data_IF_825317492426
#
_entry.id   IF_825317492426
#
_cell.length_a   1.000
_cell.length_b   1.000
_cell.length_c   1.000
_cell.angle_alpha   90.00
_cell.angle_beta   90.00
_cell.angle_gamma   90.00
#
_symmetry.space_group_name_H-M   'P 1'
#
loop_
_entity.id
_entity.type
_entity.pdbx_description
1 polymer ?
#
# COMPACT_ATOMS: atom_id res chain seq x y z
N UNK A 1 52.86 -21.59 -54.73
CA UNK A 1 51.44 -20.58 -54.51
C UNK A 1 50.61 -21.64 -53.12
N UNK A 2 50.70 -22.65 -52.97
CA UNK A 2 49.86 -23.46 -52.46
C UNK A 2 49.94 -23.13 -50.51
N UNK A 3 51.08 -23.15 -50.35
CA UNK A 3 51.42 -23.16 -48.95
C UNK A 3 50.67 -21.31 -48.78
N UNK A 4 50.65 -20.34 -49.34
CA UNK A 4 50.58 -19.29 -49.35
C UNK A 4 48.90 -18.86 -49.19
N UNK A 5 47.83 -19.71 -49.74
CA UNK A 5 46.62 -19.93 -49.47
C UNK A 5 46.30 -20.60 -48.05
N UNK A 6 46.60 -21.60 -47.66
CA UNK A 6 46.66 -22.36 -46.23
C UNK A 6 47.04 -21.43 -45.22
N UNK A 7 47.92 -20.85 -44.77
CA UNK A 7 48.38 -20.01 -44.01
C UNK A 7 46.97 -18.71 -44.13
N UNK A 8 46.44 -18.38 -45.34
CA UNK A 8 45.52 -17.31 -45.46
C UNK A 8 44.13 -18.13 -44.57
N UNK A 9 43.77 -19.00 -45.37
CA UNK A 9 42.52 -19.50 -44.81
C UNK A 9 42.82 -20.06 -43.07
N UNK A 10 43.94 -20.75 -42.92
CA UNK A 10 44.02 -20.18 -41.37
C UNK A 10 44.22 -19.10 -40.33
N UNK A 11 44.28 -17.98 -40.99
CA UNK A 11 44.16 -16.68 -40.26
C UNK A 11 42.64 -16.27 -40.40
N UNK A 12 42.16 -16.29 -41.61
CA UNK A 12 40.57 -15.95 -41.97
C UNK A 12 39.65 -16.76 -40.98
N UNK A 13 39.95 -17.86 -40.45
CA UNK A 13 39.26 -19.46 -39.83
C UNK A 13 39.54 -18.25 -37.91
N UNK A 14 41.22 -17.93 -37.75
CA UNK A 14 40.52 -17.83 -36.39
C UNK A 14 40.00 -15.48 -36.33
N UNK A 15 40.05 -15.31 -37.21
CA UNK A 15 39.17 -14.30 -37.40
C UNK A 15 37.97 -14.12 -37.20
N UNK A 16 37.72 -15.04 -38.12
CA UNK A 16 35.91 -15.52 -37.62
C UNK A 16 35.40 -16.08 -36.89
N UNK A 17 36.41 -17.21 -36.38
CA UNK A 17 36.30 -17.67 -34.79
C UNK A 17 36.24 -16.55 -33.62
N UNK A 18 37.16 -15.57 -33.91
CA UNK A 18 36.74 -14.46 -32.64
C UNK A 18 35.71 -13.64 -32.98
N UNK A 19 35.22 -13.45 -34.50
CA UNK A 19 34.21 -12.29 -34.46
C UNK A 19 32.71 -12.52 -34.02
N UNK A 20 32.51 -14.74 -35.00
CA UNK A 20 31.56 -15.34 -33.60
C UNK A 20 31.12 -15.34 -32.25
N UNK A 21 32.67 -15.35 -31.58
CA UNK A 21 32.69 -15.40 -29.85
C UNK A 21 32.06 -13.69 -29.59
N UNK A 22 32.81 -12.99 -30.00
CA UNK A 22 32.45 -11.44 -29.71
C UNK A 22 31.11 -11.15 -29.63
N UNK A 23 30.67 -11.92 -31.30
CA UNK A 23 28.66 -11.76 -31.25
C UNK A 23 28.13 -12.49 -30.36
N UNK A 24 28.50 -14.22 -29.98
CA UNK A 24 27.50 -14.65 -29.15
C UNK A 24 27.57 -14.19 -27.32
N UNK A 25 28.76 -13.44 -27.37
CA UNK A 25 29.21 -12.61 -25.87
C UNK A 25 28.37 -11.47 -25.95
N UNK A 26 27.92 -10.75 -27.18
CA UNK A 26 26.80 -9.69 -26.88
C UNK A 26 25.51 -10.37 -27.15
N UNK A 27 25.29 -11.10 -27.53
CA UNK A 27 23.68 -12.19 -27.75
C UNK A 27 23.38 -12.33 -26.34
N UNK A 28 24.10 -13.55 -25.81
CA UNK A 28 24.15 -13.37 -24.22
C UNK A 28 24.04 -12.35 -23.28
N UNK A 29 24.79 -11.44 -23.32
CA UNK A 29 24.64 -10.03 -22.21
C UNK A 29 23.13 -9.32 -23.02
N UNK A 30 23.03 -9.30 -24.09
CA UNK A 30 21.74 -9.03 -24.76
C UNK A 30 19.86 -9.38 -23.70
N UNK A 31 20.45 -11.16 -24.39
CA UNK A 31 19.78 -11.96 -22.98
C UNK A 31 19.03 -11.92 -21.71
N UNK A 32 20.37 -11.42 -21.37
CA UNK A 32 20.93 -11.47 -19.69
C UNK A 32 19.53 -9.95 -19.02
N UNK A 33 20.30 -9.17 -20.16
CA UNK A 33 19.83 -7.89 -19.82
C UNK A 33 18.07 -7.88 -20.25
N UNK A 34 17.39 -8.85 -21.31
CA UNK A 34 15.98 -8.39 -21.51
C UNK A 34 15.80 -9.54 -20.24
N UNK A 35 16.00 -10.65 -19.60
CA UNK A 35 15.44 -11.54 -18.94
C UNK A 35 15.51 -10.58 -17.42
N UNK A 36 16.08 -9.90 -17.00
CA UNK A 36 16.32 -9.03 -16.05
C UNK A 36 15.90 -7.64 -15.99
N UNK A 37 15.36 -7.29 -17.56
CA UNK A 37 14.63 -5.54 -17.57
C UNK A 37 13.27 -6.61 -17.66
N UNK A 38 13.00 -7.66 -17.87
CA UNK A 38 11.50 -8.23 -17.90
C UNK A 38 11.23 -8.88 -16.29
N UNK A 39 11.85 -9.02 -15.21
CA UNK A 39 11.65 -9.13 -14.41
C UNK A 39 11.24 -7.82 -13.32
N UNK A 40 12.17 -6.44 -13.68
CA UNK A 40 12.34 -5.56 -13.05
C UNK A 40 11.02 -4.41 -13.26
N UNK A 41 10.18 -5.16 -14.47
CA UNK A 41 9.18 -4.26 -15.13
C UNK A 41 7.82 -5.14 -14.41
N UNK A 42 7.99 -6.07 -14.63
CA UNK A 42 6.61 -7.06 -13.51
C UNK A 42 6.60 -6.96 -12.23
N UNK A 43 8.10 -6.50 -11.49
CA UNK A 43 8.22 -6.34 -10.66
C UNK A 43 7.41 -4.95 -9.61
N UNK A 44 7.82 -4.02 -10.57
CA UNK A 44 8.16 -2.70 -10.88
C UNK A 44 6.40 -1.91 -10.85
N UNK A 45 5.85 -2.89 -11.75
CA UNK A 45 4.05 -2.41 -12.22
C UNK A 45 3.29 -3.14 -11.14
N UNK A 46 3.41 -4.08 -10.23
CA UNK A 46 2.86 -4.72 -9.74
C UNK A 46 2.68 -4.13 -7.88
N UNK A 47 4.09 -3.78 -7.87
CA UNK A 47 4.24 -3.39 -6.58
C UNK A 47 3.83 -1.99 -6.46
N UNK A 48 3.96 -0.83 -7.34
CA UNK A 48 4.37 0.44 -7.66
C UNK A 48 2.40 1.00 -7.49
N UNK A 49 2.07 0.73 -8.29
CA UNK A 49 0.19 1.11 -8.53
C UNK A 49 -0.43 0.52 -7.97
N UNK A 50 -0.19 -0.75 -7.15
CA UNK A 50 -1.43 -1.48 -6.14
C UNK A 50 -0.96 -0.69 -4.68
N UNK A 51 -0.24 0.41 -4.16
CA UNK A 51 0.45 0.26 -2.90
C UNK A 51 -0.50 1.82 -2.34
N UNK A 52 0.72 2.98 -3.62
CA UNK A 52 0.58 4.39 -2.79
C UNK A 52 -1.29 4.88 -2.80
N UNK A 53 -2.01 4.37 -4.08
CA UNK A 53 -3.37 5.05 -3.74
C UNK A 53 -4.14 4.09 -3.20
N UNK A 54 -4.49 2.89 -3.00
CA UNK A 54 -4.66 1.95 -2.13
C UNK A 54 -4.48 2.43 -0.61
N UNK A 55 -3.34 2.51 -0.37
CA UNK A 55 -3.43 2.59 1.52
C UNK A 55 -3.79 3.90 1.59
N UNK A 56 -3.63 4.94 0.84
CA UNK A 56 -3.90 6.15 1.25
C UNK A 56 -5.73 6.24 1.54
N UNK A 57 -5.71 5.86 0.34
CA UNK A 57 -7.10 5.64 0.00
C UNK A 57 -7.95 5.14 1.26
N UNK A 58 -7.63 3.74 1.61
CA UNK A 58 -8.31 3.32 2.66
C UNK A 58 -8.03 3.98 3.91
N UNK A 59 -7.09 4.73 4.09
CA UNK A 59 -6.63 5.18 5.16
C UNK A 59 -7.26 6.21 5.31
N UNK A 60 -7.94 7.37 4.56
CA UNK A 60 -8.59 8.36 4.37
C UNK A 60 -10.29 7.88 4.70
N UNK A 61 -10.68 6.90 4.46
CA UNK A 61 -11.86 6.64 4.42
C UNK A 61 -12.54 6.55 6.07
N UNK A 62 -11.28 5.27 6.24
CA UNK A 62 -11.30 5.23 8.10
C UNK A 62 -11.03 5.93 9.14
N UNK A 63 -10.49 7.20 8.88
CA UNK A 63 -10.11 8.49 9.53
C UNK A 63 -11.54 9.28 9.39
N UNK A 64 -12.02 9.33 8.23
CA UNK A 64 -13.34 10.11 7.98
C UNK A 64 -14.22 9.51 8.89
N UNK A 65 -14.48 8.10 8.57
CA UNK A 65 -15.18 7.75 9.15
C UNK A 65 -15.22 7.75 11.17
N UNK A 66 -13.95 7.99 11.83
CA UNK A 66 -13.84 8.03 12.75
C UNK A 66 -14.40 9.38 12.83
N UNK A 67 -13.78 10.50 12.63
CA UNK A 67 -14.25 11.71 12.49
C UNK A 67 -15.61 11.56 12.50
N UNK A 68 -16.46 11.92 11.39
CA UNK A 68 -17.56 11.75 11.53
C UNK A 68 -18.77 11.24 12.74
N UNK A 69 -18.06 9.62 13.10
CA UNK A 69 -18.30 9.38 14.78
C UNK A 69 -18.22 10.41 15.56
N UNK A 70 -17.37 10.55 15.96
CA UNK A 70 -16.73 11.81 17.15
C UNK A 70 -17.44 12.98 17.08
N UNK A 71 -17.76 13.34 16.10
CA UNK A 71 -18.97 14.54 15.49
C UNK A 71 -20.63 13.72 16.16
N UNK A 72 -20.70 12.61 15.45
CA UNK A 72 -21.91 11.84 16.03
C UNK A 72 -21.79 12.40 17.62
N UNK A 73 -21.04 12.12 18.63
CA UNK A 73 -20.83 11.61 19.70
C UNK A 73 -21.70 13.34 20.21
N UNK A 74 -20.51 14.26 19.69
CA UNK A 74 -20.54 15.43 20.09
C UNK A 74 -22.06 16.10 19.75
N UNK A 75 -22.62 16.00 18.97
CA UNK A 75 -24.00 16.27 18.53
C UNK A 75 -24.82 15.42 19.37
N UNK A 76 -24.97 14.03 19.90
CA UNK A 76 -25.76 13.63 20.71
C UNK A 76 -25.72 14.40 22.07
N UNK A 77 -24.51 14.69 22.51
CA UNK A 77 -24.54 15.79 23.77
C UNK A 77 -25.10 16.91 23.97
N UNK A 78 -25.03 17.69 22.74
CA UNK A 78 -25.72 19.12 22.19
C UNK A 78 -27.28 18.52 22.28
N UNK A 79 -27.35 17.76 21.53
CA UNK A 79 -29.06 16.93 21.75
C UNK A 79 -29.34 17.13 23.32
N UNK A 80 -28.67 16.02 24.17
CA UNK A 80 -29.02 15.72 25.02
C UNK A 80 -28.90 16.82 26.36
N UNK A 81 -28.18 18.27 25.99
CA UNK A 81 -28.25 19.11 26.87
C UNK A 81 -29.48 19.85 26.86
N UNK A 82 -29.95 20.23 25.23
CA UNK A 82 -31.14 20.66 24.82
C UNK A 82 -32.28 19.95 25.23
N UNK A 83 -32.49 19.08 25.20
CA UNK A 83 -33.92 18.24 25.86
C UNK A 83 -33.86 18.72 27.37
N UNK A 84 -32.46 18.68 27.98
CA UNK A 84 -32.55 18.92 29.29
C UNK A 84 -33.24 20.93 29.85
N UNK A 85 -32.63 21.55 28.65
CA UNK A 85 -33.12 22.80 28.82
C UNK A 85 -34.21 22.76 28.02
N UNK A 86 -34.98 22.38 27.72
CA UNK A 86 -36.34 21.80 27.41
C UNK A 86 -36.34 22.63 25.46
N UNK A 87 -35.47 22.87 25.02
CA UNK A 87 -35.30 22.80 23.38
C UNK A 87 -35.94 21.65 22.64
N UNK A 88 -36.82 21.31 22.54
CA UNK A 88 -37.28 20.17 22.13
C UNK A 88 -36.73 20.14 20.49
N UNK A 89 -36.58 21.68 19.87
CA UNK A 89 -36.70 21.46 18.16
C UNK A 89 -35.12 21.26 17.99
N UNK A 90 -34.44 22.07 18.78
CA UNK A 90 -33.02 21.92 18.32
C UNK A 90 -32.26 20.30 18.78
N UNK A 91 -33.15 19.73 20.19
CA UNK A 91 -32.38 18.26 19.74
C UNK A 91 -32.88 17.47 19.06
N UNK A 92 -34.20 17.55 18.66
CA UNK A 92 -34.43 16.81 17.75
C UNK A 92 -33.71 17.37 16.03
N UNK A 93 -33.36 18.41 15.44
CA UNK A 93 -32.10 18.38 14.48
C UNK A 93 -30.39 17.59 14.67
N UNK A 94 -30.13 18.12 15.86
CA UNK A 94 -28.89 17.37 16.21
C UNK A 94 -29.14 16.03 16.36
N UNK A 95 -30.45 14.95 16.82
CA UNK A 95 -30.67 13.83 16.69
C UNK A 95 -30.54 13.45 15.14
N UNK A 96 -30.76 13.96 14.22
CA UNK A 96 -30.90 13.39 12.70
C UNK A 96 -29.73 13.89 12.57
N UNK A 97 -29.14 14.86 12.67
CA UNK A 97 -27.48 15.21 12.53
C UNK A 97 -26.63 14.18 13.34
N UNK A 98 -27.04 13.10 14.25
CA UNK A 98 -26.27 11.97 14.49
C UNK A 98 -26.50 11.11 13.47
N UNK A 99 -27.72 10.79 13.38
CA UNK A 99 -28.19 9.66 12.27
C UNK A 99 -27.71 9.52 10.98
N UNK A 100 -27.44 10.99 10.22
CA UNK A 100 -26.62 11.45 9.54
C UNK A 100 -24.94 10.76 9.15
N UNK A 101 -24.27 11.38 10.78
CA UNK A 101 -22.99 11.20 10.05
C UNK A 101 -22.78 9.62 10.53
N UNK A 102 -23.84 8.85 11.55
CA UNK A 102 -23.36 7.77 11.44
C UNK A 102 -23.63 6.77 10.61
N UNK A 103 -24.52 7.18 9.76
CA UNK A 103 -25.22 6.88 8.05
C UNK A 103 -24.09 6.94 7.31
N UNK A 104 -22.89 8.05 7.54
CA UNK A 104 -21.81 8.69 6.38
C UNK A 104 -20.85 7.80 6.87
N UNK A 105 -20.54 7.44 8.00
CA UNK A 105 -19.66 6.71 9.06
C UNK A 105 -19.36 5.56 8.49
N UNK A 106 -20.61 4.75 7.86
CA UNK A 106 -20.80 3.46 7.79
C UNK A 106 -20.84 2.91 6.59
N UNK A 107 -21.03 4.78 5.44
CA UNK A 107 -20.77 3.70 3.82
C UNK A 107 -19.31 4.08 3.59
N UNK A 108 -18.34 4.89 4.15
CA UNK A 108 -16.65 4.53 4.69
C UNK A 108 -16.39 3.60 4.76
N UNK A 109 -17.00 3.02 5.63
CA UNK A 109 -16.22 1.76 6.35
C UNK A 109 -16.96 0.36 5.15
N UNK A 110 -17.73 0.71 4.63
CA UNK A 110 -18.62 -0.40 3.38
C UNK A 110 -17.60 0.05 2.24
N UNK A 111 -17.39 1.07 2.05
CA UNK A 111 -16.38 1.61 0.70
C UNK A 111 -15.13 1.09 0.86
N UNK A 112 -14.38 1.11 2.41
CA UNK A 112 -13.33 0.36 2.87
C UNK A 112 -13.37 -1.03 2.82
N UNK A 113 -14.22 -2.08 2.91
CA UNK A 113 -14.33 -3.45 3.02
C UNK A 113 -14.34 -3.73 1.35
N UNK A 114 -15.02 -3.00 0.37
CA UNK A 114 -15.28 -3.07 -0.84
C UNK A 114 -13.93 -3.33 -1.67
N UNK A 115 -13.01 -2.91 -0.87
CA UNK A 115 -11.43 -2.51 -1.47
C UNK A 115 -10.51 -4.06 -1.40
N UNK A 116 -10.12 -4.80 -2.32
CA UNK A 116 -9.69 -5.62 -2.40
C UNK A 116 -8.41 -6.25 -0.93
N UNK A 117 -8.48 -7.14 -0.10
CA UNK A 117 -7.11 -6.99 0.73
C UNK A 117 -6.71 -8.25 0.08
N UNK A 118 -5.42 -7.67 -0.38
CA UNK A 118 -4.55 -8.56 -0.74
C UNK A 118 -3.18 -9.19 0.17
N UNK A 119 -3.50 -8.85 1.21
CA UNK A 119 -2.07 -9.43 1.92
C UNK A 119 -3.30 -10.06 3.26
N UNK A 120 -2.61 -11.52 3.98
CA UNK A 120 -3.04 -11.55 5.15
C UNK A 120 -3.22 -10.77 6.07
N UNK A 121 -2.32 -9.61 6.24
CA UNK A 121 -1.87 -8.52 7.14
C UNK A 121 -3.23 -7.66 6.70
N UNK A 122 -3.74 -7.42 5.76
CA UNK A 122 -4.99 -6.62 5.49
C UNK A 122 -6.14 -7.01 5.52
N UNK A 123 -6.38 -8.39 5.61
CA UNK A 123 -7.61 -8.94 6.20
C UNK A 123 -7.99 -8.89 7.54
N UNK A 124 -6.62 -9.33 8.08
CA UNK A 124 -6.59 -9.62 9.64
C UNK A 124 -7.23 -7.49 10.33
N UNK A 125 -6.30 -7.34 10.03
CA UNK A 125 -6.55 -5.39 10.14
C UNK A 125 -8.13 -4.80 9.55
N UNK A 126 -8.83 -5.21 8.39
CA UNK A 126 -10.24 -5.31 8.92
C UNK A 126 -10.58 -5.83 9.71
N UNK A 127 -10.63 -7.39 9.45
CA UNK A 127 -11.57 -7.41 10.34
C UNK A 127 -11.85 -7.05 11.86
N UNK A 128 -10.53 -6.29 12.65
CA UNK A 128 -10.47 -5.61 13.59
C UNK A 128 -10.51 -4.44 13.61
N UNK A 129 -10.78 -3.81 12.27
CA UNK A 129 -11.31 -2.05 12.61
C UNK A 129 -12.54 -2.37 12.02
N UNK A 130 -13.67 -3.53 11.23
CA UNK A 130 -14.67 -3.34 10.95
C UNK A 130 -15.52 -3.73 12.67
N UNK A 131 -15.16 -4.40 13.34
CA UNK A 131 -15.54 -4.87 14.44
C UNK A 131 -15.43 -3.69 15.66
N UNK A 132 -14.01 -3.21 15.81
CA UNK A 132 -14.27 -1.75 16.33
C UNK A 132 -14.94 -0.61 16.02
N UNK A 133 -15.36 -0.67 14.77
CA UNK A 133 -16.68 0.66 14.47
C UNK A 133 -17.64 -0.13 14.65
N UNK A 134 -18.40 -1.20 14.56
CA UNK A 134 -19.59 -1.90 14.99
C UNK A 134 -19.66 -1.02 16.17
N UNK A 135 -18.53 -2.11 16.94
CA UNK A 135 -19.23 -1.62 18.47
C UNK A 135 -19.03 0.19 18.84
N UNK A 136 -18.71 0.58 18.41
CA UNK A 136 -18.24 2.48 18.38
C UNK A 136 -20.20 2.85 17.94
N UNK A 137 -20.54 2.12 16.95
CA UNK A 137 -21.75 2.37 16.14
C UNK A 137 -23.06 1.58 17.28
N UNK A 138 -22.46 0.64 17.65
CA UNK A 138 -23.71 -0.15 18.65
C UNK A 138 -23.98 1.10 19.63
N UNK A 139 -22.75 1.55 20.65
CA UNK A 139 -22.63 2.26 21.11
C UNK A 139 -23.35 3.63 21.20
N UNK A 140 -23.00 4.28 20.13
CA UNK A 140 -22.94 5.73 19.83
C UNK A 140 -25.15 5.74 19.73
N UNK A 141 -25.71 4.48 19.17
CA UNK A 141 -27.09 4.05 18.74
C UNK A 141 -27.81 3.55 19.96
N UNK A 142 -27.36 2.95 20.92
CA UNK A 142 -27.04 2.69 22.49
C UNK A 142 -27.56 4.32 23.30
N UNK A 143 -26.94 5.17 23.44
CA UNK A 143 -26.66 6.60 23.85
C UNK A 143 -28.36 7.37 23.16
N UNK A 144 -28.44 7.05 21.79
CA UNK A 144 -29.77 7.61 21.27
C UNK A 144 -31.09 7.54 21.44
N UNK A 145 -30.77 5.80 22.03
CA UNK A 145 -31.92 5.09 22.38
C UNK A 145 -32.74 5.44 23.48
N UNK A 146 -31.32 6.10 24.28
CA UNK A 146 -31.39 6.22 26.12
C UNK A 146 -32.11 7.63 25.83
N UNK A 147 -31.72 8.61 24.95
CA UNK A 147 -31.82 9.99 24.33
C UNK A 147 -33.58 10.20 24.44
N UNK A 148 -33.69 9.06 23.77
CA UNK A 148 -34.99 9.18 23.11
C UNK A 148 -36.29 8.76 23.92
N UNK A 149 -35.72 8.14 25.13
CA UNK A 149 -36.60 7.72 25.97
C UNK A 149 -36.47 8.94 27.55
N UNK A 150 -36.33 9.91 27.00
CA UNK A 150 -35.47 10.72 28.20
C UNK A 150 -34.99 10.28 29.28
N UNK A 151 -33.90 9.34 29.20
CA UNK A 151 -33.13 8.53 30.22
C UNK A 151 -31.92 9.17 30.49
N UNK A 152 -31.56 10.03 30.70
CA UNK A 152 -30.27 11.09 30.74
C UNK A 152 -29.33 10.22 31.78
N UNK A 153 -29.65 9.68 32.86
CA UNK A 153 -28.54 9.13 33.63
C UNK A 153 -28.01 7.26 32.61
N UNK A 154 -29.12 6.70 31.81
CA UNK A 154 -28.95 5.78 31.34
C UNK A 154 -27.68 6.13 29.89
N UNK A 155 -28.17 7.41 29.24
CA UNK A 155 -27.10 8.22 28.47
C UNK A 155 -25.75 8.36 28.71
N UNK A 156 -25.48 9.09 29.82
CA UNK A 156 -24.47 9.48 30.39
C UNK A 156 -23.96 8.17 30.95
N UNK A 157 -24.53 7.30 31.28
CA UNK A 157 -23.95 6.23 32.00
C UNK A 157 -23.36 5.40 30.56
N UNK A 158 -23.81 4.77 29.01
CA UNK A 158 -24.00 4.72 28.07
C UNK A 158 -22.70 5.57 27.94
N UNK A 159 -22.13 6.02 27.70
CA UNK A 159 -21.16 7.47 27.28
C UNK A 159 -19.35 7.05 27.73
N UNK A 160 -20.01 7.19 29.11
CA UNK A 160 -18.83 7.18 29.70
C UNK A 160 -17.98 5.78 30.18
N UNK A 161 -19.16 4.53 30.12
CA UNK A 161 -18.57 2.69 29.79
C UNK A 161 -18.51 2.40 28.45
N UNK A 162 -19.46 2.23 27.36
CA UNK A 162 -19.49 2.05 26.39
C UNK A 162 -18.83 2.63 25.25
N UNK A 163 -19.38 3.95 25.14
CA UNK A 163 -18.60 4.82 24.06
C UNK A 163 -17.38 5.07 23.86
N UNK A 164 -17.16 5.28 25.27
CA UNK A 164 -15.72 5.77 25.48
C UNK A 164 -14.24 5.02 24.91
N UNK A 165 -14.96 4.04 25.76
CA UNK A 165 -14.06 2.17 25.24
C UNK A 165 -14.40 1.85 23.93
N UNK A 166 -15.13 1.77 23.23
CA UNK A 166 -15.38 1.38 21.84
C UNK A 166 -14.62 2.85 20.76
N UNK A 167 -14.78 3.89 20.78
CA UNK A 167 -13.78 4.68 20.41
C UNK A 167 -12.55 4.63 20.73
N UNK A 168 -12.06 4.45 21.89
CA UNK A 168 -10.30 4.44 22.24
C UNK A 168 -9.97 2.83 21.82
N UNK A 169 -10.95 2.23 21.64
CA UNK A 169 -10.62 0.47 20.54
C UNK A 169 -10.86 0.85 19.21
N UNK A 170 -11.66 2.11 18.81
CA UNK A 170 -11.76 1.75 17.09
C UNK A 170 -10.48 2.76 16.58
N UNK A 171 -9.90 3.49 17.85
CA UNK A 171 -8.79 4.80 17.30
C UNK A 171 -7.31 3.83 17.52
N UNK A 172 -7.20 2.83 18.27
CA UNK A 172 -6.43 2.04 18.45
C UNK A 172 -6.27 1.22 17.50
N UNK A 173 -7.18 0.59 16.69
CA UNK A 173 -7.07 -0.35 15.42
C UNK A 173 -6.64 1.05 14.43
N UNK A 174 -7.23 2.01 14.20
CA UNK A 174 -6.96 2.97 13.00
C UNK A 174 -5.14 3.53 13.03
N UNK A 175 -4.96 3.33 14.19
CA UNK A 175 -3.36 3.76 14.55
C UNK A 175 -2.45 2.74 13.99
N UNK A 176 -2.91 1.36 14.55
CA UNK A 176 -2.35 0.09 14.26
C UNK A 176 -2.42 0.02 12.74
N UNK A 177 -3.62 0.24 12.05
CA UNK A 177 -3.46 -0.09 10.58
C UNK A 177 -2.24 1.10 9.89
N UNK A 178 -2.77 2.44 10.11
CA UNK A 178 -1.70 3.43 9.91
C UNK A 178 -0.35 3.23 9.97
N UNK A 179 -0.30 2.43 10.97
CA UNK A 179 1.19 2.44 11.20
C UNK A 179 1.74 1.32 10.66
N UNK A 180 1.53 0.06 10.22
CA UNK A 180 1.77 -1.09 9.49
C UNK A 180 1.35 -0.48 7.99
N UNK A 181 0.80 0.32 7.34
CA UNK A 181 0.59 1.14 6.39
C UNK A 181 2.26 2.04 5.94
N UNK A 182 2.66 2.48 6.93
CA UNK A 182 4.19 3.07 6.90
C UNK A 182 5.50 2.68 6.96
N UNK A 183 5.05 1.03 7.68
CA UNK A 183 6.26 0.11 7.64
C UNK A 183 6.42 -0.49 6.58
N UNK A 184 5.28 -1.13 6.18
CA UNK A 184 5.16 -1.96 4.78
C UNK A 184 5.86 -0.68 3.27
N UNK A 185 5.42 0.46 3.50
CA UNK A 185 6.38 1.65 2.66
C UNK A 185 7.57 1.26 2.81
N UNK A 186 7.68 1.99 4.16
CA UNK A 186 9.50 1.84 3.89
C UNK A 186 10.42 0.33 3.82
N UNK A 187 9.58 -0.60 4.48
CA UNK A 187 10.07 -1.85 3.62
C UNK A 187 9.96 -2.19 2.24
N UNK A 188 9.03 -1.33 1.70
CA UNK A 188 8.68 -2.05 0.15
C UNK A 188 9.91 -0.62 -0.67
N UNK A 189 10.39 0.69 -0.37
CA UNK A 189 11.34 1.76 -0.88
C UNK A 189 12.75 0.81 -0.06
N UNK A 190 13.07 0.58 0.83
CA UNK A 190 14.24 -0.30 0.89
C UNK A 190 14.26 -1.37 -0.03
N UNK A 191 13.28 -2.11 -0.25
CA UNK A 191 13.46 -3.55 -1.33
C UNK A 191 14.13 -2.83 -2.76
N UNK A 192 12.55 -1.96 -3.39
CA UNK A 192 12.99 -1.03 -4.30
C UNK A 192 14.38 -0.51 -4.21
N UNK A 193 14.90 0.17 -3.28
CA UNK A 193 16.10 0.70 -3.58
C UNK A 193 17.87 -0.80 -3.40
N UNK A 194 16.92 -1.69 -2.50
CA UNK A 194 18.42 -2.80 -2.96
C UNK A 194 18.01 -3.59 -4.19
N UNK A 195 16.76 -3.33 -4.84
CA UNK A 195 16.63 -3.69 -6.66
C UNK A 195 17.75 -3.07 -6.99
N UNK A 196 17.58 -1.87 -7.47
CA UNK A 196 18.24 -0.46 -7.90
C UNK A 196 19.83 -1.23 -7.89
N UNK A 197 20.09 -1.45 -6.54
CA UNK A 197 21.89 -1.38 -6.24
C UNK A 197 22.47 -2.68 -6.83
N UNK A 198 21.45 -3.73 -6.74
CA UNK A 198 21.86 -4.91 -7.42
C UNK A 198 21.57 -5.17 -8.93
N UNK A 199 20.46 -4.30 -9.47
CA UNK A 199 20.53 -3.95 -10.98
C UNK A 199 22.04 -3.16 -11.65
N UNK A 200 22.47 -2.25 -10.36
CA UNK A 200 23.50 -1.57 -10.67
C UNK A 200 24.89 -2.35 -10.92
N UNK A 201 24.90 -3.00 -10.04
CA UNK A 201 26.17 -3.82 -9.82
C UNK A 201 26.16 -5.56 -11.36
N UNK A 202 24.87 -5.73 -11.42
CA UNK A 202 24.72 -6.53 -13.22
C UNK A 202 25.15 -5.73 -14.18
N UNK A 203 25.13 -4.79 -14.25
CA UNK A 203 25.08 -3.74 -15.36
C UNK A 203 26.91 -3.31 -15.91
N UNK A 204 27.03 -2.95 -14.42
CA UNK A 204 28.46 -3.08 -14.59
C UNK A 204 29.49 -4.17 -14.91
N UNK A 205 28.75 -5.39 -14.09
CA UNK A 205 29.55 -7.08 -14.70
C UNK A 205 29.41 -6.68 -15.89
N UNK A 206 28.20 -6.55 -16.47
CA UNK A 206 27.86 -7.08 -17.81
C UNK A 206 28.38 -5.89 -18.68
N UNK A 207 28.75 -4.61 -18.81
CA UNK A 207 29.69 -3.27 -19.10
C UNK A 207 31.32 -3.97 -19.28
N UNK A 208 31.64 -4.28 -18.18
CA UNK A 208 32.89 -5.23 -17.55
C UNK A 208 33.41 -6.24 -18.82
N UNK A 209 32.43 -7.28 -19.07
CA UNK A 209 32.23 -8.13 -19.87
C UNK A 209 32.28 -7.99 -20.99
N UNK A 210 31.19 -7.13 -21.57
CA UNK A 210 31.31 -6.37 -23.06
C UNK A 210 32.72 -5.58 -23.62
N UNK A 211 33.46 -5.08 -22.45
CA UNK A 211 34.76 -3.97 -22.79
C UNK A 211 35.99 -5.59 -22.70
N UNK A 212 36.15 -6.54 -21.70
CA UNK A 212 37.08 -7.70 -21.89
C UNK A 212 36.68 -8.50 -22.88
N UNK A 213 35.58 -8.76 -23.54
CA UNK A 213 35.59 -9.41 -24.91
C UNK A 213 36.10 -8.52 -25.90
N UNK A 214 35.94 -7.45 -25.98
CA UNK A 214 35.62 -6.32 -26.92
C UNK A 214 37.60 -6.43 -27.44
N UNK A 215 38.48 -5.90 -26.34
CA UNK A 215 39.86 -5.76 -25.97
C UNK A 215 40.09 -7.19 -26.40
N UNK A 216 39.62 -8.24 -25.82
CA UNK A 216 40.48 -9.85 -26.26
C UNK A 216 40.33 -9.89 -27.57
N UNK A 217 39.25 -9.31 -28.33
CA UNK A 217 38.74 -9.69 -29.52
C UNK A 217 40.10 -8.84 -30.58
N UNK A 218 40.32 -7.61 -30.24
CA UNK A 218 41.29 -6.58 -30.90
C UNK A 218 42.91 -6.70 -30.55
N UNK A 219 42.88 -7.57 -29.38
CA UNK A 219 44.15 -7.60 -28.86
C UNK A 219 44.60 -9.38 -30.02
N UNK A 220 43.42 -10.19 -30.02
CA UNK A 220 43.61 -11.04 -30.61
C UNK A 220 43.55 -11.10 -32.65
N UNK A 221 42.89 -10.01 -32.76
CA UNK A 221 42.78 -9.19 -34.13
C UNK A 221 44.43 -8.97 -34.74
N UNK A 222 44.72 -7.68 -33.66
CA UNK A 222 46.20 -7.27 -33.93
C UNK A 222 47.71 -8.11 -33.65
N UNK A 223 47.20 -9.47 -33.00
CA UNK A 223 48.73 -10.65 -33.05
C UNK A 223 48.43 -11.19 -34.91
#
# INVERSE_FOLDING_TARGET
>A
DDYRNIRKMFSNLKVRTGLMLAQLAVAVAALIAIVLGWNSMQSNAQEINALDTLSVQQNNLIKDAYTQMLRATIRADIAAAQRAAGDTNGANENSRTVQQLVADAKKNMETFKAIPKTTAFGKSAEGELVSSFNSFTDAVQSMMAALDKGDAAAYLSLKNTKAGAASGQFFKQLGAFAGNINKYSEEMVASARSQAAVMTYVYIALAVLILAVSLGAFLFMNR
#
